data_IF_215096905694
#
_entry.id   IF_215096905694
#
_cell.length_a   1.000
_cell.length_b   1.000
_cell.length_c   1.000
_cell.angle_alpha   90.00
_cell.angle_beta   90.00
_cell.angle_gamma   90.00
#
_symmetry.space_group_name_H-M   'P 1'
#
loop_
_entity.id
_entity.type
_entity.pdbx_description
1 polymer ?
#
# COMPACT_ATOMS: atom_id res chain seq x y z
N UNK A 1 -7.52 8.58 -24.85
CA UNK A 1 -7.72 9.17 -23.09
C UNK A 1 -7.25 10.40 -23.08
N UNK A 2 -8.31 11.67 -22.28
CA UNK A 2 -7.45 13.00 -22.40
C UNK A 2 -7.03 13.00 -20.54
N UNK A 3 -5.32 13.19 -20.66
CA UNK A 3 -4.65 13.23 -19.81
C UNK A 3 -4.31 14.45 -19.31
N UNK A 4 -4.06 14.93 -17.79
CA UNK A 4 -3.55 16.33 -17.53
C UNK A 4 -2.03 16.59 -17.62
N UNK A 5 -1.27 17.52 -17.48
CA UNK A 5 0.14 17.36 -17.29
C UNK A 5 0.39 16.51 -16.12
N UNK A 6 -0.68 16.85 -14.70
CA UNK A 6 -0.07 15.72 -13.87
C UNK A 6 -0.07 14.67 -13.67
N UNK A 7 -0.86 14.18 -14.77
CA UNK A 7 -1.06 12.49 -14.66
C UNK A 7 0.09 12.12 -15.35
N UNK A 8 0.86 13.21 -16.19
CA UNK A 8 2.12 12.58 -16.86
C UNK A 8 3.11 12.40 -16.42
N UNK A 9 3.11 13.57 -14.98
CA UNK A 9 4.17 13.41 -13.68
C UNK A 9 3.86 12.07 -13.12
N UNK A 10 2.98 11.92 -12.91
CA UNK A 10 2.34 10.38 -12.22
C UNK A 10 2.77 9.33 -13.40
N UNK A 11 2.73 9.26 -14.61
CA UNK A 11 3.05 8.44 -15.24
C UNK A 11 4.75 8.22 -15.50
N UNK A 12 5.66 9.15 -15.34
CA UNK A 12 6.57 9.38 -15.55
C UNK A 12 7.51 8.89 -14.16
N UNK A 13 6.92 9.16 -12.83
CA UNK A 13 7.20 8.93 -11.81
C UNK A 13 7.45 7.32 -11.74
N UNK A 14 6.04 7.18 -12.20
CA UNK A 14 5.92 5.38 -11.68
C UNK A 14 7.12 4.64 -12.85
N UNK A 15 7.00 5.16 -14.40
CA UNK A 15 8.01 4.03 -15.00
C UNK A 15 9.58 4.52 -14.63
N UNK A 16 9.71 5.61 -14.41
CA UNK A 16 11.32 5.75 -13.62
C UNK A 16 11.55 4.75 -12.47
N UNK A 17 10.49 4.50 -11.45
CA UNK A 17 11.35 3.87 -10.30
C UNK A 17 10.81 2.01 -10.63
N UNK A 18 9.46 2.45 -11.65
CA UNK A 18 9.77 0.50 -12.16
C UNK A 18 10.81 0.19 -13.07
N UNK A 19 11.50 0.73 -13.95
CA UNK A 19 12.15 0.52 -14.29
C UNK A 19 14.05 0.13 -14.02
N UNK A 20 13.75 1.61 -13.07
CA UNK A 20 15.16 0.92 -11.56
C UNK A 20 14.72 -0.28 -11.22
N UNK A 21 13.79 -0.37 -10.34
CA UNK A 21 13.60 -1.57 -9.84
C UNK A 21 13.61 -2.90 -10.97
N UNK A 22 12.99 -2.86 -11.56
CA UNK A 22 13.18 -3.84 -12.61
C UNK A 22 14.51 -4.19 -12.93
N UNK A 23 15.34 -3.29 -13.51
CA UNK A 23 16.56 -3.23 -13.67
C UNK A 23 17.60 -3.94 -12.45
N UNK A 24 17.43 -3.40 -11.36
CA UNK A 24 17.82 -4.16 -10.23
C UNK A 24 17.45 -5.98 -9.75
N UNK A 25 16.08 -5.89 -9.98
CA UNK A 25 16.24 -7.40 -9.77
C UNK A 25 16.37 -8.07 -10.54
N UNK A 26 16.40 -7.68 -11.92
CA UNK A 26 16.91 -8.77 -13.21
C UNK A 26 18.41 -8.81 -12.50
N UNK A 27 18.90 -8.09 -12.22
CA UNK A 27 20.76 -8.26 -12.19
C UNK A 27 21.13 -8.74 -10.40
N UNK A 28 20.45 -9.33 -9.91
CA UNK A 28 20.22 -10.04 -8.76
C UNK A 28 19.19 -11.16 -8.70
N UNK A 29 18.69 -11.51 -9.93
CA UNK A 29 17.75 -12.58 -10.25
C UNK A 29 16.72 -12.87 -9.70
N UNK A 30 16.49 -12.06 -9.07
CA UNK A 30 14.92 -12.26 -8.11
C UNK A 30 13.84 -12.23 -8.77
N UNK A 31 13.42 -13.06 -9.78
CA UNK A 31 12.04 -13.34 -10.52
C UNK A 31 10.82 -13.36 -9.56
N UNK A 32 11.14 -12.99 -8.18
CA UNK A 32 9.56 -12.85 -7.71
C UNK A 32 9.34 -11.82 -7.46
N UNK A 33 10.59 -10.72 -7.34
CA UNK A 33 10.08 -9.10 -7.08
C UNK A 33 9.91 -8.85 -8.55
N UNK A 34 10.58 -9.51 -9.75
CA UNK A 34 9.85 -9.24 -11.00
C UNK A 34 8.17 -9.51 -11.37
N UNK A 35 8.15 -10.51 -10.78
CA UNK A 35 6.71 -10.72 -10.62
C UNK A 35 5.81 -9.48 -10.19
N UNK A 36 6.02 -9.00 -9.26
CA UNK A 36 5.27 -8.01 -8.12
C UNK A 36 5.09 -6.95 -8.96
N UNK A 37 6.46 -6.68 -9.73
CA UNK A 37 6.19 -5.37 -10.86
C UNK A 37 5.03 -5.65 -11.91
N UNK A 38 4.79 -7.05 -12.11
CA UNK A 38 3.94 -6.64 -13.10
C UNK A 38 2.70 -6.66 -12.75
N UNK A 39 2.36 -7.27 -11.37
CA UNK A 39 1.16 -6.72 -11.21
C UNK A 39 1.28 -5.62 -10.33
N UNK A 40 1.99 -4.83 -10.42
CA UNK A 40 2.05 -2.98 -10.18
C UNK A 40 1.22 -2.44 -11.27
N UNK A 41 1.97 -2.92 -12.40
CA UNK A 41 1.98 -2.29 -13.59
C UNK A 41 0.05 -2.68 -14.26
N UNK A 42 -0.27 -4.12 -13.54
CA UNK A 42 -1.68 -4.36 -13.92
C UNK A 42 -2.66 -3.57 -12.79
N UNK A 43 -2.41 -3.12 -12.02
CA UNK A 43 -2.77 -2.09 -11.03
C UNK A 43 -2.73 -0.75 -11.47
N UNK A 44 -1.72 -0.21 -12.07
CA UNK A 44 -1.40 1.20 -12.85
C UNK A 44 -2.26 1.14 -14.01
N UNK A 45 -2.46 -0.14 -14.62
CA UNK A 45 -3.02 0.29 -15.83
C UNK A 45 -4.51 0.27 -15.79
N UNK A 46 -4.96 -0.83 -15.03
CA UNK A 46 -6.29 -0.51 -14.11
C UNK A 46 -6.90 0.96 -13.74
N UNK A 47 -6.07 1.64 -12.93
CA UNK A 47 -5.99 2.74 -12.63
C UNK A 47 -6.40 3.59 -13.38
N UNK A 48 -5.25 3.44 -14.63
CA UNK A 48 -5.33 4.45 -16.04
C UNK A 48 -6.20 4.34 -16.49
N UNK A 49 -7.19 2.99 -16.94
CA UNK A 49 -8.47 2.58 -17.88
C UNK A 49 -9.82 3.38 -17.07
N UNK A 50 -9.28 2.96 -15.84
CA UNK A 50 -10.45 3.63 -15.04
C UNK A 50 -10.44 5.03 -13.67
N UNK A 51 -9.49 5.71 -14.34
CA UNK A 51 -9.64 7.21 -13.76
C UNK A 51 -10.42 8.32 -14.40
N UNK A 52 -11.22 8.03 -15.10
CA UNK A 52 -12.51 9.32 -15.90
C UNK A 52 -13.36 9.07 -15.07
N UNK A 53 -13.79 7.18 -14.72
CA UNK A 53 -15.03 6.87 -13.92
C UNK A 53 -14.34 7.07 -12.70
N UNK A 54 -13.40 6.73 -11.90
CA UNK A 54 -13.15 6.32 -10.52
C UNK A 54 -13.24 7.96 -9.95
N UNK A 55 -12.60 8.88 -10.74
CA UNK A 55 -12.36 10.17 -10.64
C UNK A 55 -11.66 10.42 -9.22
N UNK A 56 -10.48 9.72 -9.15
CA UNK A 56 -9.38 9.27 -7.96
C UNK A 56 -8.72 11.18 -8.45
N UNK A 57 -8.62 11.53 -6.61
CA UNK A 57 -8.06 12.64 -7.10
C UNK A 57 -6.40 12.60 -6.78
N UNK A 58 -5.65 13.23 -7.08
CA UNK A 58 -4.27 13.86 -7.29
C UNK A 58 -3.59 13.04 -5.80
N UNK A 59 -4.14 13.43 -4.97
CA UNK A 59 -4.19 13.03 -3.55
C UNK A 59 -3.78 11.36 -3.44
N UNK A 60 -4.93 10.70 -4.03
CA UNK A 60 -5.51 9.32 -4.12
C UNK A 60 -4.06 8.60 -4.90
N UNK A 61 -4.33 9.26 -6.07
CA UNK A 61 -3.04 8.59 -7.39
C UNK A 61 -1.56 8.72 -7.14
N UNK A 62 -1.37 9.88 -6.13
CA UNK A 62 0.09 10.05 -5.50
C UNK A 62 0.68 9.20 -4.71
N UNK A 63 -0.22 8.95 -3.82
CA UNK A 63 -0.42 7.95 -2.78
C UNK A 63 -0.19 6.50 -2.90
N UNK A 64 -0.96 6.25 -3.78
CA UNK A 64 -0.88 4.90 -4.55
C UNK A 64 0.60 4.51 -5.37
N UNK A 65 0.68 5.60 -6.00
CA UNK A 65 2.48 5.63 -5.86
C UNK A 65 3.51 5.17 -5.40
N UNK A 66 3.60 6.13 -4.47
CA UNK A 66 4.65 6.56 -3.49
C UNK A 66 4.10 4.80 -2.76
N UNK A 67 2.95 4.42 -2.72
CA UNK A 67 2.78 3.23 -1.68
C UNK A 67 3.61 1.89 -2.82
N UNK A 68 3.63 2.12 -3.88
CA UNK A 68 3.96 1.28 -5.03
C UNK A 68 5.73 1.16 -4.99
N UNK A 69 6.10 2.49 -4.60
CA UNK A 69 7.47 2.78 -4.49
C UNK A 69 7.77 2.36 -3.74
N UNK A 70 7.28 2.37 -2.54
CA UNK A 70 7.55 1.49 -0.68
C UNK A 70 7.48 -0.08 -1.36
N UNK A 71 6.73 -0.50 -1.79
CA UNK A 71 6.24 -1.99 -2.07
C UNK A 71 7.74 -2.86 -2.73
N UNK A 72 8.23 -1.87 -3.78
CA UNK A 72 9.30 -2.20 -4.17
C UNK A 72 10.34 -2.06 -3.14
N UNK A 73 10.70 -0.94 -2.68
CA UNK A 73 11.35 -1.10 -1.56
C UNK A 73 12.03 -2.06 -0.39
N UNK A 74 10.61 -1.94 -0.28
CA UNK A 74 10.31 -2.95 0.81
C UNK A 74 11.16 -4.24 1.15
N UNK A 75 10.75 -5.14 0.34
CA UNK A 75 10.95 -6.07 0.20
C UNK A 75 12.04 -6.83 -0.63
N UNK A 76 12.65 -5.46 -1.69
CA UNK A 76 14.35 -6.32 -2.29
C UNK A 76 15.25 -5.39 -2.06
N UNK A 77 15.21 -4.20 -0.90
CA UNK A 77 16.57 -3.53 -0.44
C UNK A 77 16.55 -4.29 0.24
N UNK A 78 17.72 -4.51 0.83
CA UNK A 78 18.54 -5.20 2.08
C UNK A 78 19.22 -4.53 2.71
N UNK A 79 18.79 -3.81 3.87
CA UNK A 79 19.77 -3.51 5.03
C UNK A 79 20.65 -4.52 5.83
N UNK A 80 21.77 -4.36 6.42
CA UNK A 80 22.40 -5.66 7.47
C UNK A 80 21.83 -6.63 7.39
N UNK A 81 21.73 -7.38 6.04
CA UNK A 81 21.11 -8.89 6.09
C UNK A 81 20.04 -9.07 5.72
N UNK A 82 19.19 -7.61 6.25
CA UNK A 82 17.54 -8.20 5.92
C UNK A 82 17.29 -7.30 5.39
N UNK A 83 15.43 -7.43 4.92
CA UNK A 83 14.65 -6.38 4.12
C UNK A 83 14.63 -5.35 4.71
N UNK A 84 14.30 -4.61 3.80
CA UNK A 84 13.58 -3.19 4.35
C UNK A 84 12.71 -3.00 5.44
N UNK A 85 11.63 -3.83 5.03
CA UNK A 85 10.09 -4.60 5.97
C UNK A 85 10.57 -5.02 7.41
N UNK A 86 11.72 -5.78 7.58
CA UNK A 86 12.16 -5.95 8.64
C UNK A 86 13.10 -5.26 9.62
N UNK A 87 13.35 -3.89 9.25
CA UNK A 87 14.14 -3.19 9.73
C UNK A 87 13.13 -2.74 11.01
N UNK A 88 13.95 -2.42 12.28
CA UNK A 88 13.37 -2.44 13.53
C UNK A 88 13.81 -0.82 13.39
N UNK A 89 12.16 0.39 13.36
CA UNK A 89 12.91 1.69 13.33
C UNK A 89 12.70 2.36 15.23
N UNK A 90 11.72 1.84 15.88
CA UNK A 90 11.84 2.56 17.20
C UNK A 90 11.20 1.14 18.37
N UNK A 91 12.12 1.20 18.75
CA UNK A 91 12.09 0.13 19.96
C UNK A 91 10.30 0.43 21.13
N UNK A 92 9.22 0.21 20.50
CA UNK A 92 8.05 0.99 21.27
C UNK A 92 8.23 -0.91 22.18
N UNK A 93 7.86 -1.69 21.68
CA UNK A 93 7.48 -3.17 22.10
C UNK A 93 8.32 -4.37 21.20
N UNK A 94 8.76 -5.05 22.45
CA UNK A 94 9.64 -6.17 21.84
C UNK A 94 9.73 -7.64 22.54
N UNK A 95 9.02 -8.01 21.75
CA UNK A 95 8.69 -9.55 22.63
C UNK A 95 9.43 -10.64 21.89
N UNK A 96 10.53 -10.52 21.18
CA UNK A 96 11.23 -11.55 20.35
C UNK A 96 10.50 -12.25 19.26
N UNK A 97 11.24 -13.13 18.26
CA UNK A 97 11.00 -13.40 16.82
C UNK A 97 10.30 -12.10 16.13
N UNK A 98 9.23 -12.16 15.54
CA UNK A 98 8.50 -11.43 14.64
C UNK A 98 7.85 -10.32 15.43
N UNK A 99 7.84 -10.16 16.62
CA UNK A 99 6.77 -9.38 17.48
C UNK A 99 7.71 -7.88 17.90
N UNK A 100 7.62 -7.34 17.04
CA UNK A 100 8.43 -6.24 17.48
C UNK A 100 7.59 -5.08 17.35
N UNK A 101 7.44 -3.81 17.78
CA UNK A 101 7.21 -2.59 17.03
C UNK A 101 8.02 -1.12 17.29
N UNK A 102 8.57 -0.88 16.96
CA UNK A 102 7.59 -0.82 15.24
C UNK A 102 8.57 -1.20 14.25
N UNK A 103 8.40 -1.82 13.29
CA UNK A 103 8.99 -2.16 12.34
C UNK A 103 8.68 -1.08 11.44
N UNK A 104 9.28 -1.14 9.88
CA UNK A 104 8.85 -0.92 8.74
C UNK A 104 7.93 -1.15 7.72
N UNK A 105 7.69 -2.32 8.04
CA UNK A 105 6.51 -2.53 7.37
C UNK A 105 5.33 -2.00 8.00
N UNK A 106 4.59 -2.54 9.56
CA UNK A 106 3.89 -1.92 10.10
C UNK A 106 3.50 -0.16 9.64
N UNK A 107 4.95 0.81 9.61
CA UNK A 107 4.17 2.19 9.06
C UNK A 107 4.04 2.19 7.16
N UNK A 108 4.76 0.86 6.56
CA UNK A 108 4.09 1.20 5.23
C UNK A 108 2.49 0.38 5.11
N UNK A 109 2.14 -0.31 6.46
CA UNK A 109 0.60 -1.02 6.53
C UNK A 109 -0.11 0.05 6.68
N UNK A 110 0.50 1.30 7.79
CA UNK A 110 -0.58 2.47 8.43
C UNK A 110 -0.71 3.77 6.94
N UNK A 111 0.40 3.46 6.24
CA UNK A 111 0.61 4.56 5.02
C UNK A 111 -0.71 3.97 3.99
N UNK A 112 -0.21 2.83 3.62
CA UNK A 112 -0.51 2.26 2.49
C UNK A 112 -2.51 1.92 2.99
N UNK A 113 -2.71 1.82 4.06
CA UNK A 113 -4.64 1.76 4.33
C UNK A 113 -5.08 3.01 4.88
N UNK A 114 -4.27 3.73 4.85
CA UNK A 114 -4.51 5.18 4.50
C UNK A 114 -4.87 5.91 3.50
N UNK A 115 -4.31 5.41 2.68
CA UNK A 115 -4.37 5.52 1.10
C UNK A 115 -5.69 4.93 0.35
N UNK A 116 -5.80 3.70 0.90
CA UNK A 116 -6.62 2.58 0.33
C UNK A 116 -7.96 3.19 1.10
N UNK A 117 -8.24 3.18 1.89
CA UNK A 117 -9.24 4.24 2.89
C UNK A 117 -9.62 5.69 1.93
N UNK A 118 -8.71 6.61 1.96
CA UNK A 118 -9.07 7.85 0.47
C UNK A 118 -9.60 7.62 -0.87
N UNK A 119 -9.01 6.49 -1.39
CA UNK A 119 -9.46 5.76 -2.58
C UNK A 119 -10.84 5.20 -2.35
N UNK A 120 -11.88 4.26 -1.73
CA UNK A 120 -12.34 3.55 -0.80
C UNK A 120 -13.66 4.89 -1.05
N UNK A 121 -13.19 5.72 -0.20
CA UNK A 121 -14.15 6.62 0.30
C UNK A 121 -14.42 7.65 -1.00
N UNK A 122 -13.66 8.24 -1.39
CA UNK A 122 -13.51 9.01 -3.21
C UNK A 122 -15.08 7.71 -3.93
N UNK A 123 -14.58 6.48 -4.02
CA UNK A 123 -15.60 6.06 -4.83
C UNK A 123 -16.67 5.58 -4.18
N UNK A 124 -17.03 5.67 -2.58
CA UNK A 124 -18.16 5.46 -1.95
C UNK A 124 -19.30 6.50 -1.60
N UNK A 125 -18.37 7.56 -1.29
CA UNK A 125 -19.16 8.82 -1.05
C UNK A 125 -20.14 9.24 -2.25
N UNK A 126 -19.40 9.39 -3.15
CA UNK A 126 -21.34 9.77 -4.23
C UNK A 126 -22.51 9.22 -4.27
N UNK A 127 -22.30 7.57 -3.22
CA UNK A 127 -23.28 7.15 -3.69
C UNK A 127 -24.02 6.94 -2.17
N UNK A 128 -23.51 7.85 -1.06
CA UNK A 128 -24.13 7.68 0.52
C UNK A 128 -23.96 9.47 0.94
N UNK A 129 -25.28 9.46 1.50
CA UNK A 129 -25.67 10.53 1.86
C UNK A 129 -25.06 11.45 3.53
N UNK A 130 -24.84 10.15 4.22
CA UNK A 130 -24.38 10.14 5.40
C UNK A 130 -22.70 10.50 5.17
N UNK A 131 -22.10 11.58 6.05
CA UNK A 131 -20.66 11.55 5.84
C UNK A 131 -20.25 10.56 7.17
N UNK A 132 -20.66 10.53 8.34
CA UNK A 132 -20.25 9.15 8.86
C UNK A 132 -20.59 7.78 8.64
N UNK A 133 -21.36 7.73 7.33
CA UNK A 133 -21.52 6.18 6.65
C UNK A 133 -20.17 6.07 5.92
N UNK A 134 -19.87 7.17 5.02
CA UNK A 134 -19.02 6.96 4.51
C UNK A 134 -17.60 6.87 4.60
N UNK A 135 -17.56 7.77 6.04
CA UNK A 135 -16.17 7.38 6.49
C UNK A 135 -16.35 5.45 6.91
N UNK A 136 -17.31 5.39 7.91
CA UNK A 136 -17.79 4.29 8.05
C UNK A 136 -17.14 2.59 7.29
N UNK A 137 -18.02 3.10 5.91
CA UNK A 137 -17.54 2.35 4.75
C UNK A 137 -16.15 2.21 4.36
N UNK A 138 -15.25 3.20 3.64
CA UNK A 138 -14.11 3.61 3.53
C UNK A 138 -13.05 3.01 4.85
N UNK A 139 -13.23 3.37 5.97
CA UNK A 139 -12.53 2.59 6.82
C UNK A 139 -12.92 1.07 6.72
N UNK A 140 -13.84 0.43 7.27
CA UNK A 140 -13.92 -1.23 6.64
C UNK A 140 -13.38 -1.71 5.58
N UNK A 141 -13.86 -0.86 4.54
CA UNK A 141 -13.55 -1.42 2.96
C UNK A 141 -11.98 -1.46 2.71
N UNK A 142 -11.41 -0.50 3.64
CA UNK A 142 -10.30 -0.53 3.52
C UNK A 142 -9.41 -1.82 4.45
N UNK A 143 -9.76 -2.03 5.28
CA UNK A 143 -9.37 -3.28 6.36
C UNK A 143 -9.71 -4.41 5.64
N UNK A 144 -10.89 -4.34 4.92
CA UNK A 144 -11.04 -5.51 4.13
C UNK A 144 -9.95 -5.43 2.50
N UNK A 145 -9.30 -4.85 2.25
CA UNK A 145 -8.32 -4.59 1.14
C UNK A 145 -6.91 -4.95 2.05
N UNK A 146 -6.67 -4.58 3.33
CA UNK A 146 -5.84 -5.45 4.36
C UNK A 146 -5.65 -6.66 4.57
N UNK A 147 -7.01 -7.15 5.15
CA UNK A 147 -6.62 -8.95 5.08
C UNK A 147 -6.44 -9.57 3.89
N UNK A 148 -6.88 -8.69 2.71
CA UNK A 148 -6.69 -9.34 1.13
C UNK A 148 -4.82 -9.19 1.17
N UNK A 149 -4.24 -8.14 1.47
CA UNK A 149 -3.01 -8.01 1.75
C UNK A 149 -2.54 -8.85 2.43
N UNK A 150 -2.69 -9.37 3.77
CA UNK A 150 -1.77 -10.29 4.64
C UNK A 150 -2.47 -11.62 3.89
N UNK A 151 -3.78 -12.13 3.22
CA UNK A 151 -3.70 -13.36 2.93
C UNK A 151 -2.72 -13.63 1.62
N UNK A 152 -2.27 -12.49 0.94
CA UNK A 152 -1.09 -12.47 -0.23
C UNK A 152 -0.19 -12.77 0.48
N UNK A 153 0.48 -12.58 1.60
CA UNK A 153 1.95 -12.24 2.70
C UNK A 153 1.84 -13.90 3.20
N UNK A 154 0.66 -14.31 3.84
CA UNK A 154 0.45 -15.62 4.25
C UNK A 154 1.12 -16.64 3.35
N UNK A 155 0.27 -16.66 1.85
CA UNK A 155 0.60 -17.43 0.87
C UNK A 155 2.34 -17.30 0.55
N UNK A 156 2.38 -15.90 0.36
CA UNK A 156 3.76 -15.59 0.16
C UNK A 156 5.23 -16.87 1.23
N UNK A 157 4.43 -16.32 2.74
CA UNK A 157 5.12 -17.41 3.63
C UNK A 157 4.98 -18.70 3.79
N UNK A 158 4.01 -19.56 3.47
CA UNK A 158 3.89 -20.48 3.13
C UNK A 158 4.53 -21.16 1.77
N UNK A 159 5.02 -20.61 1.09
CA UNK A 159 5.48 -20.63 -0.46
C UNK A 159 6.99 -20.37 -0.40
N UNK A 160 7.01 -19.68 -0.31
CA UNK A 160 8.81 -19.30 -0.17
C UNK A 160 9.72 -19.61 1.32
N UNK A 161 10.62 -20.24 1.28
CA UNK A 161 11.96 -20.78 1.90
C UNK A 161 11.95 -19.57 3.05
N UNK A 162 12.16 -17.98 2.74
CA UNK A 162 12.58 -17.14 3.51
C UNK A 162 12.02 -16.28 3.57
N UNK A 163 10.61 -15.81 4.09
CA UNK A 163 9.79 -14.29 4.04
C UNK A 163 9.88 -13.74 5.68
N UNK A 164 10.01 -12.41 5.72
CA UNK A 164 10.39 -11.51 6.80
C UNK A 164 8.91 -11.20 6.83
N UNK A 165 8.13 -11.56 7.14
CA UNK A 165 6.59 -11.43 6.77
C UNK A 165 5.31 -12.41 6.70
N UNK A 166 3.95 -12.50 6.67
CA UNK A 166 3.11 -12.74 6.72
C UNK A 166 3.03 -14.40 8.09
N UNK A 167 3.81 -14.44 9.00
CA UNK A 167 3.67 -14.98 10.30
C UNK A 167 2.29 -14.15 11.08
N UNK A 168 1.34 -14.95 12.35
CA UNK A 168 0.97 -14.61 13.40
C UNK A 168 0.78 -13.45 13.78
N UNK A 169 2.02 -13.22 14.22
CA UNK A 169 2.58 -12.13 14.79
C UNK A 169 2.76 -10.85 14.30
N UNK A 170 3.31 -10.78 13.13
CA UNK A 170 3.45 -9.86 12.01
C UNK A 170 1.76 -9.41 11.44
N UNK A 171 0.83 -10.59 10.61
CA UNK A 171 -0.10 -10.23 10.24
C UNK A 171 -1.24 -9.58 11.34
N UNK A 172 -0.87 -10.00 12.73
CA UNK A 172 -1.63 -9.64 13.68
C UNK A 172 -1.32 -8.00 13.89
N UNK A 173 0.06 -7.63 13.91
CA UNK A 173 0.43 -6.42 14.52
C UNK A 173 0.00 -5.70 12.77
N UNK A 174 0.30 -6.17 11.26
CA UNK A 174 0.19 -5.13 10.38
C UNK A 174 -1.58 -4.93 10.15
N UNK A 175 -2.62 -5.89 10.80
CA UNK A 175 -3.77 -5.44 10.97
C UNK A 175 -4.33 -4.43 12.14
N UNK A 176 -3.59 -4.83 13.30
CA UNK A 176 -3.36 -2.73 14.05
C UNK A 176 -3.22 -1.74 13.26
N UNK A 177 -2.21 -1.53 11.95
CA UNK A 177 -1.69 -0.63 11.61
C UNK A 177 -2.21 -0.27 10.69
N UNK A 178 -2.87 -1.17 10.36
CA UNK A 178 -3.92 -0.78 9.08
C UNK A 178 -5.32 -0.40 9.65
N UNK A 179 -6.20 -1.24 10.66
CA UNK A 179 -6.96 -0.40 11.49
C UNK A 179 -6.40 1.19 11.46
N UNK A 180 -5.76 1.66 12.29
CA UNK A 180 -5.36 3.02 12.49
C UNK A 180 -4.99 3.97 11.28
N UNK A 181 -4.30 3.02 10.06
CA UNK A 181 -4.34 4.18 9.17
C UNK A 181 -5.49 4.29 8.00
N UNK A 182 -6.54 2.92 8.15
CA UNK A 182 -7.57 2.84 7.65
C UNK A 182 -8.39 4.28 7.77
N UNK A 183 -8.35 4.62 9.31
CA UNK A 183 -9.40 5.11 10.07
C UNK A 183 -8.61 6.49 9.62
N UNK A 184 -7.53 6.90 9.99
CA UNK A 184 -6.85 8.10 9.19
C UNK A 184 -7.36 8.70 8.31
N UNK A 185 -7.01 8.03 6.81
CA UNK A 185 -7.12 7.81 5.53
C UNK A 185 -8.81 8.20 5.46
N UNK A 186 -9.57 7.98 5.94
CA UNK A 186 -11.05 7.88 5.74
C UNK A 186 -11.49 9.79 6.59
N UNK A 187 -10.76 9.84 7.71
CA UNK A 187 -10.97 11.15 8.32
C UNK A 187 -10.04 12.53 7.86
N UNK A 188 -9.38 12.09 7.20
CA UNK A 188 -8.24 12.71 6.29
C UNK A 188 -9.87 13.10 5.03
N UNK A 189 -9.49 11.86 4.29
CA UNK A 189 -10.39 12.60 2.90
C UNK A 189 -12.21 13.01 3.29
N UNK A 190 -12.45 12.66 4.29
CA UNK A 190 -13.80 13.57 4.89
C UNK A 190 -13.58 14.88 5.11
N UNK A 191 -12.59 15.70 5.55
CA UNK A 191 -11.96 16.58 6.32
C UNK A 191 -11.84 17.65 4.88
N UNK A 192 -11.75 16.83 3.65
CA UNK A 192 -11.37 17.30 2.46
C UNK A 192 -12.61 17.63 1.36
N UNK A 193 -13.29 16.66 1.58
CA UNK A 193 -14.51 16.60 0.68
C UNK A 193 -16.10 17.82 1.77
N UNK A 194 -15.48 18.11 2.66
CA UNK A 194 -16.36 19.78 2.97
C UNK A 194 -15.32 20.65 2.36
N UNK A 195 -14.67 20.77 2.43
CA UNK A 195 -14.03 21.89 1.62
C UNK A 195 -14.37 22.20 0.10
N UNK A 196 -15.49 21.26 -0.69
CA UNK A 196 -15.66 21.59 -1.91
C UNK A 196 -16.95 21.94 -2.22
#
# INVERSE_FOLDING_TARGET
MNLKRSHWYLIAFNLLYLSAFSIYYASIKNYEFLTYIAVILIIGFITLLTLKKSKLDLLALWGLSLWGLLHMAGGGIKINGSSLYSQHLINIVDKGGQFFILKMDQLIHFYGFAVAAIIVYQLVQPHIKSKSLAIFVAWIGSMGLGALNEVIEFVAFVSLANTGVGDIYNTGLDLIFNLFGALAGALVQSSRSHRK
#
